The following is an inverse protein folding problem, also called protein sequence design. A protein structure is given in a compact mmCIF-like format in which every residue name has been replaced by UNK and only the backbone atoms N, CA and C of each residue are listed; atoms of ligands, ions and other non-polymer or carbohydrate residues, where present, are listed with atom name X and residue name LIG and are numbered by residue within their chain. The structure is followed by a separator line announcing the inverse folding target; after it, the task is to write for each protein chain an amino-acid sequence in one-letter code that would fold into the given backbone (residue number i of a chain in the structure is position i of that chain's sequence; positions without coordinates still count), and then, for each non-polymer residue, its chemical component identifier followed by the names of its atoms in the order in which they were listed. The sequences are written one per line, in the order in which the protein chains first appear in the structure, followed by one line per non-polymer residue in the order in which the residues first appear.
data_IF_837615830742
#
_entry.id   IF_837615830742
#
_cell.length_a   1.000
_cell.length_b   1.000
_cell.length_c   1.000
_cell.angle_alpha   90.00
_cell.angle_beta   90.00
_cell.angle_gamma   90.00
#
_symmetry.space_group_name_H-M   'P 1'
#
loop_
_entity.id
_entity.type
_entity.pdbx_description
1 polymer ?
#
# COMPACT_ATOMS: atom_id res chain seq x y z
N UNK A 1 21.61 -17.22 -47.11
CA UNK A 1 21.83 -17.74 -45.94
C UNK A 1 21.34 -16.58 -44.62
N UNK A 2 21.54 -15.20 -45.16
CA UNK A 2 20.99 -13.77 -44.50
C UNK A 2 19.41 -13.92 -43.81
N UNK A 3 18.99 -14.19 -45.07
CA UNK A 3 17.41 -14.36 -45.47
C UNK A 3 16.50 -15.08 -44.28
N UNK A 4 17.14 -16.15 -43.31
CA UNK A 4 16.70 -17.02 -43.06
C UNK A 4 17.18 -16.23 -41.21
N UNK A 5 17.84 -15.69 -41.16
CA UNK A 5 18.62 -15.57 -39.86
C UNK A 5 17.70 -13.96 -39.55
N UNK A 6 17.30 -13.35 -40.40
CA UNK A 6 16.66 -11.91 -40.19
C UNK A 6 14.72 -12.64 -39.82
N UNK A 7 14.63 -13.44 -40.49
CA UNK A 7 13.37 -13.95 -40.11
C UNK A 7 12.86 -14.84 -39.14
N UNK A 8 14.39 -15.10 -38.43
CA UNK A 8 14.16 -15.81 -36.77
C UNK A 8 14.20 -14.41 -35.72
N UNK A 9 15.09 -13.47 -36.27
CA UNK A 9 14.97 -12.33 -35.39
C UNK A 9 13.56 -11.29 -35.12
N UNK A 10 13.07 -11.42 -36.52
CA UNK A 10 11.45 -10.87 -36.43
C UNK A 10 10.68 -12.01 -35.73
N UNK A 11 10.97 -12.92 -35.54
CA UNK A 11 9.59 -14.00 -35.23
C UNK A 11 9.94 -13.94 -33.88
N UNK A 12 11.45 -13.57 -33.03
CA UNK A 12 12.06 -13.86 -31.80
C UNK A 12 11.12 -12.46 -31.02
N UNK A 13 11.23 -11.17 -32.02
CA UNK A 13 10.95 -9.91 -31.30
C UNK A 13 8.79 -9.98 -31.02
N UNK A 14 8.09 -10.49 -32.23
CA UNK A 14 6.95 -11.17 -31.81
C UNK A 14 6.71 -11.99 -31.00
N UNK A 15 7.46 -12.85 -30.00
CA UNK A 15 7.46 -13.58 -29.35
C UNK A 15 7.27 -12.96 -27.79
N UNK A 16 7.95 -11.95 -27.65
CA UNK A 16 8.09 -10.93 -26.48
C UNK A 16 7.69 -10.31 -25.66
N UNK A 17 6.13 -10.25 -25.43
CA UNK A 17 5.40 -9.28 -25.10
C UNK A 17 4.50 -10.57 -23.98
N UNK A 18 4.90 -11.27 -23.83
CA UNK A 18 4.36 -12.64 -23.09
C UNK A 18 5.06 -12.49 -21.05
N UNK A 19 5.73 -11.17 -21.10
CA UNK A 19 6.74 -11.70 -20.26
C UNK A 19 6.03 -11.18 -18.95
N UNK A 20 4.95 -10.44 -19.02
CA UNK A 20 4.67 -9.09 -17.68
C UNK A 20 2.94 -9.22 -17.06
N UNK A 21 2.55 -10.35 -16.92
CA UNK A 21 1.50 -11.08 -16.39
C UNK A 21 1.22 -11.19 -14.87
N UNK A 22 1.29 -10.38 -14.21
CA UNK A 22 1.05 -11.18 -12.97
C UNK A 22 0.47 -11.83 -12.74
N UNK A 23 0.50 -13.43 -12.58
CA UNK A 23 -0.87 -14.22 -12.48
C UNK A 23 -0.95 -14.50 -11.18
N UNK A 24 -2.19 -14.17 -10.70
CA UNK A 24 -2.65 -14.54 -8.94
C UNK A 24 -3.12 -15.50 -8.98
N UNK A 25 -2.69 -16.42 -7.55
CA UNK A 25 -3.25 -17.53 -7.20
C UNK A 25 -5.07 -17.56 -7.17
N UNK A 26 -5.80 -18.64 -7.21
CA UNK A 26 -7.08 -18.19 -7.35
C UNK A 26 -7.31 -17.93 -5.40
N UNK A 27 -6.52 -18.45 -4.58
CA UNK A 27 -6.78 -17.49 -2.99
C UNK A 27 -6.73 -16.43 -2.88
N UNK A 28 -5.83 -15.60 -3.55
CA UNK A 28 -5.29 -14.12 -3.85
C UNK A 28 -6.52 -13.16 -4.53
N UNK A 29 -7.00 -13.87 -5.53
CA UNK A 29 -8.15 -13.08 -6.32
C UNK A 29 -9.55 -13.05 -5.63
N UNK A 30 -9.34 -13.53 -4.63
CA UNK A 30 -10.79 -13.26 -3.54
C UNK A 30 -10.47 -12.46 -2.79
N UNK A 31 -9.59 -11.41 -2.65
CA UNK A 31 -9.03 -10.47 -1.79
C UNK A 31 -8.74 -9.13 -2.63
N UNK A 32 -8.81 -9.31 -4.01
CA UNK A 32 -8.11 -8.12 -4.78
C UNK A 32 -9.94 -7.79 -5.18
N UNK A 33 -10.14 -6.48 -4.93
CA UNK A 33 -11.78 -6.44 -5.54
C UNK A 33 -11.35 -5.50 -7.20
N UNK A 34 -10.65 -5.26 -7.45
CA UNK A 34 -10.09 -4.26 -8.70
C UNK A 34 -8.60 -4.93 -9.18
N UNK A 35 -9.35 -5.21 -10.32
CA UNK A 35 -7.87 -5.49 -11.22
C UNK A 35 -7.72 -5.50 -12.69
N UNK A 36 -8.20 -4.55 -13.22
CA UNK A 36 -8.66 -3.75 -14.55
C UNK A 36 -7.07 -3.43 -15.04
N UNK A 37 -6.80 -3.38 -16.50
CA UNK A 37 -5.67 -2.64 -16.75
C UNK A 37 -5.63 -1.49 -16.88
N UNK A 38 -6.94 -0.18 -16.71
CA UNK A 38 -6.47 0.39 -16.49
C UNK A 38 -8.30 0.86 -15.72
N UNK A 39 -7.32 1.84 -14.21
CA UNK A 39 -8.77 2.29 -13.17
C UNK A 39 -8.54 3.99 -13.31
N UNK A 40 -9.51 4.43 -12.40
CA UNK A 40 -9.81 5.72 -12.39
C UNK A 40 -10.15 6.11 -11.20
N UNK A 41 -9.82 6.24 -9.96
CA UNK A 41 -10.39 6.59 -9.16
C UNK A 41 -10.31 8.45 -9.45
N UNK A 42 -11.52 8.60 -8.89
CA UNK A 42 -12.53 9.75 -9.29
C UNK A 42 -13.13 10.81 -8.24
N UNK A 43 -12.47 12.03 -8.05
CA UNK A 43 -13.35 13.06 -6.94
C UNK A 43 -13.23 12.45 -5.28
N UNK A 44 -11.96 12.18 -5.18
CA UNK A 44 -11.60 11.74 -3.55
C UNK A 44 -10.40 13.11 -2.78
N UNK A 45 -10.96 12.79 -1.68
CA UNK A 45 -9.59 13.48 -0.99
C UNK A 45 -7.91 13.03 -1.18
N UNK A 46 -7.16 13.32 -1.57
CA UNK A 46 -6.10 13.38 -1.85
C UNK A 46 -5.03 13.78 -0.89
N UNK A 47 -4.39 12.21 0.13
CA UNK A 47 -3.43 12.55 0.86
C UNK A 47 -1.95 12.00 0.69
N UNK A 48 -1.43 12.91 0.17
CA UNK A 48 0.07 12.63 -0.94
C UNK A 48 1.31 12.12 -0.37
N UNK A 49 0.86 11.71 1.27
CA UNK A 49 2.40 11.04 1.84
C UNK A 49 4.03 12.16 2.14
N UNK A 50 3.06 13.48 1.48
CA UNK A 50 4.27 14.71 1.58
C UNK A 50 4.38 14.96 2.83
N UNK A 51 3.45 15.14 3.22
CA UNK A 51 3.17 16.02 4.62
C UNK A 51 2.00 17.43 4.34
N UNK A 52 1.73 17.58 2.62
CA UNK A 52 0.76 18.59 2.28
C UNK A 52 -0.36 18.74 2.92
N UNK A 53 -0.89 19.61 2.86
CA UNK A 53 -2.78 19.58 3.36
C UNK A 53 -3.28 18.85 2.05
N UNK A 54 -4.48 18.14 2.65
CA UNK A 54 -5.16 17.00 2.05
C UNK A 54 -6.06 17.74 0.59
N UNK A 55 -5.77 16.83 0.01
CA UNK A 55 -6.79 17.99 -1.71
C UNK A 55 -7.86 17.55 -1.73
N UNK A 56 -8.96 18.07 -1.85
CA UNK A 56 -10.09 17.73 -2.17
C UNK A 56 -10.34 17.54 -3.98
N UNK A 57 -11.43 16.88 -4.75
CA UNK A 57 -11.49 16.75 -5.65
C UNK A 57 -10.68 16.31 -6.54
N UNK A 58 -9.89 15.54 -6.29
CA UNK A 58 -8.50 14.57 -7.10
C UNK A 58 -8.82 13.78 -7.69
N UNK A 59 -8.27 13.05 -8.83
CA UNK A 59 -8.42 11.71 -8.90
C UNK A 59 -7.42 11.16 -9.40
N UNK A 60 -6.77 9.91 -10.00
CA UNK A 60 -5.52 8.72 -9.76
C UNK A 60 -6.16 8.12 -10.93
N UNK A 61 -5.13 8.31 -12.06
CA UNK A 61 -5.92 7.46 -12.91
C UNK A 61 -4.41 6.28 -12.73
N UNK A 62 -4.63 4.98 -12.96
CA UNK A 62 -3.53 4.14 -13.19
C UNK A 62 -3.76 3.32 -14.46
N UNK A 63 -2.48 2.91 -14.81
CA UNK A 63 -2.69 2.08 -16.26
C UNK A 63 -1.43 1.21 -15.91
N UNK A 64 -1.90 -0.61 -16.39
CA UNK A 64 -1.27 -1.35 -15.85
C UNK A 64 -0.29 -1.37 -14.37
N UNK A 65 -0.91 -0.87 -13.69
CA UNK A 65 -0.69 -1.05 -12.12
C UNK A 65 0.12 -0.11 -11.81
N UNK A 66 0.51 0.98 -12.52
CA UNK A 66 1.45 2.53 -12.92
C UNK A 66 0.72 3.52 -12.61
N UNK A 67 0.66 4.47 -11.56
CA UNK A 67 0.49 5.49 -11.37
C UNK A 67 0.64 6.40 -12.50
N UNK A 68 -0.39 6.59 -13.87
CA UNK A 68 -0.12 7.45 -15.17
C UNK A 68 -0.54 9.18 -14.90
N UNK A 69 -1.81 9.09 -14.24
CA UNK A 69 -1.72 10.84 -13.61
C UNK A 69 -2.38 11.36 -12.37
N UNK A 70 -2.08 11.67 -11.79
CA UNK A 70 -3.02 12.68 -10.57
C UNK A 70 -2.73 13.54 -10.56
N UNK A 71 -4.39 14.33 -10.33
CA UNK A 71 -4.66 16.06 -10.04
C UNK A 71 -6.23 16.35 -9.98
N UNK A 72 -6.26 17.36 -10.22
CA UNK A 72 -7.89 18.06 -9.95
C UNK A 72 -8.48 17.61 -10.92
N UNK A 73 -9.69 16.11 -10.68
CA UNK A 73 -10.83 15.83 -11.22
C UNK A 73 -11.24 16.62 -12.65
N UNK A 74 -10.95 18.00 -12.48
CA UNK A 74 -11.82 19.01 -13.58
C UNK A 74 -10.96 18.81 -14.86
N UNK A 75 -9.43 18.77 -14.61
CA UNK A 75 -8.43 18.45 -15.62
C UNK A 75 -8.05 17.23 -15.46
N UNK A 76 -9.02 15.98 -15.13
CA UNK A 76 -8.43 14.54 -15.56
C UNK A 76 -8.98 14.57 -16.91
N UNK A 77 -8.71 13.56 -17.65
CA UNK A 77 -8.40 12.87 -19.32
C UNK A 77 -9.16 11.40 -18.78
N UNK A 78 -10.29 11.33 -19.15
CA UNK A 78 -10.43 9.61 -18.54
C UNK A 78 -10.07 8.91 -19.94
N UNK A 79 -8.81 8.07 -19.89
CA UNK A 79 -9.04 6.77 -21.29
C UNK A 79 -10.07 5.88 -21.19
N UNK A 80 -10.12 5.75 -22.22
CA UNK A 80 -11.16 5.08 -23.00
C UNK A 80 -11.01 3.92 -22.29
N UNK A 81 -12.01 2.65 -22.06
CA UNK A 81 -11.82 1.39 -21.42
C UNK A 81 -11.64 1.26 -19.50
N UNK A 82 -11.69 2.55 -19.29
CA UNK A 82 -11.39 2.50 -17.93
C UNK A 82 -12.48 2.07 -16.98
N UNK A 83 -12.11 1.54 -15.67
CA UNK A 83 -12.91 1.58 -14.73
C UNK A 83 -13.32 2.60 -13.82
N UNK A 84 -13.98 3.07 -13.85
CA UNK A 84 -13.97 4.65 -13.47
C UNK A 84 -14.76 3.92 -11.68
N UNK A 85 -14.06 4.48 -10.76
CA UNK A 85 -14.34 4.52 -9.44
C UNK A 85 -14.75 5.98 -8.74
N UNK A 86 -15.81 6.28 -8.49
CA UNK A 86 -16.14 7.34 -7.62
C UNK A 86 -15.96 7.54 -6.07
N UNK A 87 -15.32 8.23 -5.92
CA UNK A 87 -14.70 8.08 -4.15
C UNK A 87 -15.16 9.32 -3.26
N UNK A 88 -16.29 9.71 -3.97
CA UNK A 88 -16.98 10.99 -2.96
C UNK A 88 -17.27 10.60 -1.54
N UNK A 89 -16.16 11.41 -0.91
CA UNK A 89 -16.51 11.56 0.48
C UNK A 89 -15.77 10.08 1.60
N UNK A 90 -14.61 9.86 0.70
CA UNK A 90 -13.19 8.76 0.46
C UNK A 90 -12.19 9.95 0.49
N UNK A 91 -11.06 8.94 1.20
CA UNK A 91 -9.46 9.94 1.03
C UNK A 91 -9.05 8.54 0.14
N UNK A 92 -7.77 9.24 -0.72
CA UNK A 92 -7.03 8.66 -1.45
C UNK A 92 -5.37 8.64 -0.52
N UNK A 93 -5.18 7.62 -0.34
CA UNK A 93 -3.20 7.86 0.22
C UNK A 93 -2.97 6.84 -0.36
N UNK A 94 -1.41 6.55 -0.38
CA UNK A 94 -0.48 5.60 -0.28
C UNK A 94 -0.36 4.68 -0.13
N UNK A 95 -0.33 3.78 -0.60
CA UNK A 95 0.13 2.11 0.09
C UNK A 95 1.26 2.23 1.65
N UNK A 96 0.01 2.07 2.69
CA UNK A 96 0.69 1.63 3.91
C UNK A 96 2.35 0.55 3.67
N UNK A 97 3.86 1.46 4.35
CA UNK A 97 4.78 0.16 4.42
C UNK A 97 5.18 0.26 5.81
N UNK A 98 5.38 -0.89 6.42
CA UNK A 98 5.86 -1.40 7.43
C UNK A 98 7.15 -1.62 7.35
N UNK A 99 7.78 -0.92 8.31
CA UNK A 99 9.22 -0.86 8.43
C UNK A 99 9.67 -2.33 9.10
N UNK A 100 8.56 -2.24 10.42
CA UNK A 100 9.24 -3.64 11.38
C UNK A 100 7.50 -4.28 11.48
N UNK A 101 8.16 -5.69 11.50
CA UNK A 101 7.20 -6.14 12.01
C UNK A 101 8.32 -7.61 11.99
N UNK A 102 7.46 -8.51 13.19
CA UNK A 102 8.00 -9.45 13.51
C UNK A 102 7.43 -10.85 13.42
N UNK A 103 7.44 -11.30 11.85
CA UNK A 103 6.59 -12.30 11.25
C UNK A 103 6.57 -13.97 11.95
N UNK A 104 7.23 -13.98 12.97
CA UNK A 104 7.73 -15.11 13.71
C UNK A 104 6.99 -15.21 15.40
N UNK A 105 5.34 -15.82 15.20
CA UNK A 105 5.11 -16.61 16.11
C UNK A 105 5.34 -18.03 15.78
N UNK A 106 6.12 -18.40 16.41
CA UNK A 106 6.36 -20.06 16.65
C UNK A 106 5.17 -20.43 17.75
N UNK A 107 4.33 -20.98 16.80
CA UNK A 107 3.73 -22.13 17.51
C UNK A 107 4.34 -23.52 17.35
N UNK A 108 4.73 -24.00 17.62
CA UNK A 108 5.43 -25.58 17.64
C UNK A 108 5.11 -25.87 19.38
N UNK A 109 4.04 -26.74 19.40
CA UNK A 109 3.70 -27.29 20.56
C UNK A 109 3.27 -27.25 21.75
N UNK A 110 2.13 -26.37 22.16
CA UNK A 110 1.14 -25.67 23.14
C UNK A 110 0.20 -25.70 22.99
N UNK A 111 -0.76 -26.72 24.06
CA UNK A 111 -2.67 -26.94 23.38
C UNK A 111 -3.27 -25.26 24.13
N UNK A 112 -4.16 -24.92 23.75
CA UNK A 112 -4.61 -23.58 23.87
C UNK A 112 -4.70 -23.33 25.09
N UNK A 113 -4.03 -22.35 25.78
CA UNK A 113 -4.99 -21.74 26.81
C UNK A 113 -4.20 -19.95 26.97
N UNK A 114 -4.75 -19.44 26.06
CA UNK A 114 -4.16 -17.45 26.34
C UNK A 114 -3.88 -17.36 27.91
N UNK A 115 -2.58 -17.02 28.40
CA UNK A 115 -2.08 -15.43 29.45
C UNK A 115 -0.95 -14.70 29.21
N UNK A 116 -0.28 -14.68 28.07
CA UNK A 116 0.65 -14.03 28.27
C UNK A 116 1.70 -13.21 27.10
N UNK A 117 0.87 -12.37 26.59
CA UNK A 117 0.97 -11.20 26.00
C UNK A 117 1.60 -10.00 26.43
N UNK A 118 1.92 -10.24 27.62
CA UNK A 118 2.42 -9.02 28.60
C UNK A 118 3.76 -8.89 28.41
N UNK A 119 4.38 -9.27 27.22
CA UNK A 119 6.08 -9.41 26.96
C UNK A 119 5.70 -9.19 25.20
N UNK A 120 5.64 -7.61 25.10
CA UNK A 120 6.47 -7.06 23.56
C UNK A 120 7.72 -6.21 24.63
N UNK A 121 9.04 -7.00 25.09
CA UNK A 121 9.96 -6.38 25.73
C UNK A 121 10.69 -6.09 25.00
N UNK A 122 10.73 -5.59 23.42
CA UNK A 122 12.18 -5.45 22.75
C UNK A 122 11.34 -4.57 21.61
N UNK A 123 11.40 -3.03 21.71
CA UNK A 123 12.38 -1.82 21.04
C UNK A 123 11.44 -1.00 22.02
N UNK A 124 11.97 -0.20 22.83
CA UNK A 124 12.06 0.95 22.69
C UNK A 124 12.96 0.95 24.43
N UNK A 125 14.52 1.48 23.77
CA UNK A 125 15.50 1.79 24.79
C UNK A 125 15.09 2.41 26.40
N UNK A 126 15.37 1.98 27.13
CA UNK A 126 15.15 2.65 28.37
C UNK A 126 16.12 4.07 28.53
N UNK A 127 16.55 4.71 27.49
CA UNK A 127 17.16 5.67 27.70
C UNK A 127 16.47 6.91 28.03
N UNK A 128 16.29 7.78 29.18
CA UNK A 128 15.34 8.51 29.27
C UNK A 128 13.99 8.55 29.95
N UNK A 129 14.59 8.25 30.97
CA UNK A 129 12.75 8.08 32.60
C UNK A 129 13.91 8.34 33.16
N UNK A 130 14.73 9.14 34.03
CA UNK A 130 15.51 9.10 34.87
C UNK A 130 15.98 10.44 35.30
N UNK A 131 15.07 11.68 35.04
CA UNK A 131 14.97 12.92 35.89
C UNK A 131 14.12 12.87 36.68
N UNK A 132 14.37 12.57 38.25
CA UNK A 132 13.35 12.31 39.27
C UNK A 132 13.53 13.95 39.63
N UNK A 133 12.35 14.74 39.18
CA UNK A 133 12.22 16.36 39.76
C UNK A 133 11.51 16.07 41.28
N UNK A 134 12.19 16.54 42.27
CA UNK A 134 11.82 16.55 43.68
C UNK A 134 11.07 17.80 44.10
N UNK A 135 9.89 17.92 44.62
CA UNK A 135 9.16 19.11 45.14
C UNK A 135 8.09 18.62 46.25
N UNK A 136 8.39 18.88 47.03
CA UNK A 136 7.13 19.05 48.05
C UNK A 136 5.52 19.62 47.45
N UNK A 137 4.45 18.83 48.07
CA UNK A 137 3.32 19.58 49.15
C UNK A 137 2.97 18.76 49.62
N UNK A 138 2.64 18.73 50.51
CA UNK A 138 1.50 17.85 51.55
C UNK A 138 -0.09 18.07 51.45
N UNK A 139 -0.60 16.78 51.57
CA UNK A 139 -1.80 17.35 52.45
C UNK A 139 -2.90 15.85 52.50
N UNK A 140 -2.65 15.96 54.09
CA UNK A 140 -3.58 14.96 54.79
C UNK A 140 -5.25 15.30 54.76
N UNK A 141 -6.36 15.14 54.29
CA UNK A 141 -7.43 15.56 54.34
C UNK A 141 -8.21 14.22 53.72
N UNK A 142 -9.20 13.34 53.65
CA UNK A 142 -9.82 12.96 55.60
C UNK A 142 -9.70 11.39 55.20
#
# INVERSE_FOLDING_TARGET
MQKTFFFFIVAYFLAAPAISQIKFSDETKKYIEYNDPVMVFKNGLLIDGKGNAAKPHQTVIISNGKIDWVGDDAKAVMPNGANIIDLNGKAIMPGLVMLHEHMYISAHDIPTRYLHLKQVPFTFSPALSGCRCNHHQNLWQH
#
